data_IF_274741431672
#
_entry.id   IF_274741431672
#
_cell.length_a   1.000
_cell.length_b   1.000
_cell.length_c   1.000
_cell.angle_alpha   90.00
_cell.angle_beta   90.00
_cell.angle_gamma   90.00
#
_symmetry.space_group_name_H-M   'P 1'
#
loop_
_entity.id
_entity.type
_entity.pdbx_description
1 polymer ?
#
# COMPACT_ATOMS: atom_id res chain seq x y z
N UNK A 1 -17.78 -20.82 23.42
CA UNK A 1 -18.66 -19.72 22.96
C UNK A 1 -17.87 -18.71 23.24
N UNK A 2 -17.33 -17.43 21.80
CA UNK A 2 -17.24 -16.00 22.02
C UNK A 2 -16.40 -15.70 22.82
N UNK A 3 -14.99 -14.71 22.39
CA UNK A 3 -13.87 -14.30 23.20
C UNK A 3 -12.25 -15.38 23.02
N UNK A 4 -11.64 -15.11 21.91
CA UNK A 4 -11.27 -14.27 21.19
C UNK A 4 -10.10 -15.02 20.17
N UNK A 5 -11.15 -14.69 19.00
CA UNK A 5 -10.53 -15.04 17.22
C UNK A 5 -9.84 -13.47 17.06
N UNK A 6 -8.78 -12.47 17.56
CA UNK A 6 -8.37 -11.92 17.53
C UNK A 6 -6.65 -12.53 17.00
N UNK A 7 -6.46 -11.80 15.67
CA UNK A 7 -5.49 -11.99 15.36
C UNK A 7 -4.44 -10.63 15.54
N UNK A 8 -3.24 -11.23 16.25
CA UNK A 8 -2.55 -9.92 16.88
C UNK A 8 -1.08 -10.07 16.20
N UNK A 9 -0.76 -8.76 16.14
CA UNK A 9 1.40 -9.33 15.26
C UNK A 9 1.56 -9.77 16.54
N UNK A 10 2.88 -10.44 15.52
CA UNK A 10 3.81 -11.05 16.62
C UNK A 10 4.88 -9.97 17.48
N UNK A 11 4.80 -8.90 16.37
CA UNK A 11 5.78 -7.73 17.23
C UNK A 11 4.58 -6.71 18.13
N UNK A 12 3.75 -7.36 18.33
CA UNK A 12 2.77 -6.04 19.51
C UNK A 12 3.01 -6.63 20.76
N UNK A 13 4.05 -5.91 21.89
CA UNK A 13 4.10 -5.92 23.08
C UNK A 13 3.05 -5.44 24.12
N UNK A 14 1.79 -4.92 23.29
CA UNK A 14 1.15 -4.25 24.16
C UNK A 14 -0.17 -5.13 24.64
N UNK A 15 -0.38 -5.99 25.31
CA UNK A 15 -1.66 -6.34 25.87
C UNK A 15 -2.67 -5.82 26.64
N UNK A 16 -3.85 -5.23 25.93
CA UNK A 16 -5.15 -4.72 27.21
C UNK A 16 -5.49 -5.52 28.22
N UNK A 17 -5.25 -6.87 28.08
CA UNK A 17 -5.25 -8.36 28.71
C UNK A 17 -4.38 -8.36 30.09
N UNK A 18 -4.58 -8.72 31.14
CA UNK A 18 -4.00 -8.89 32.81
C UNK A 18 -3.15 -10.74 32.15
N UNK A 19 -3.61 -11.44 31.22
CA UNK A 19 -2.73 -12.46 30.72
C UNK A 19 -1.18 -12.59 29.95
N UNK A 20 -0.14 -12.53 30.14
CA UNK A 20 0.86 -12.07 29.65
C UNK A 20 1.05 -13.66 28.32
N UNK A 21 -0.11 -14.37 28.17
CA UNK A 21 0.23 -15.57 27.29
C UNK A 21 0.27 -14.84 25.59
N UNK A 22 -0.24 -14.47 25.31
CA UNK A 22 -1.23 -13.37 24.45
C UNK A 22 -0.29 -12.45 23.56
N UNK A 23 1.16 -11.86 24.82
CA UNK A 23 2.15 -10.74 24.49
C UNK A 23 2.66 -11.24 22.85
N UNK A 24 2.96 -10.77 22.25
CA UNK A 24 3.69 -10.43 21.21
C UNK A 24 5.20 -9.80 22.14
N UNK A 25 6.42 -10.46 21.03
CA UNK A 25 7.53 -9.95 20.91
C UNK A 25 8.00 -8.83 20.45
N UNK A 26 8.71 -7.43 21.20
CA UNK A 26 9.15 -6.60 20.31
C UNK A 26 9.89 -7.04 18.99
N UNK A 27 9.91 -6.27 18.09
CA UNK A 27 10.54 -6.22 16.75
C UNK A 27 10.64 -7.76 16.33
N UNK A 28 9.76 -8.15 16.45
CA UNK A 28 9.29 -10.19 16.14
C UNK A 28 8.63 -10.00 14.68
N UNK A 29 8.89 -10.05 13.88
CA UNK A 29 8.65 -10.56 11.86
C UNK A 29 7.41 -11.69 12.46
N UNK A 30 7.65 -12.71 12.58
CA UNK A 30 6.48 -14.36 12.58
C UNK A 30 7.35 -14.71 14.06
N UNK A 31 5.79 -15.56 14.18
CA UNK A 31 6.26 -16.14 15.93
C UNK A 31 5.36 -17.37 15.78
N UNK A 32 6.00 -18.11 16.46
CA UNK A 32 4.82 -19.69 16.45
C UNK A 32 4.46 -19.75 17.90
N UNK A 33 2.74 -19.59 18.11
CA UNK A 33 1.99 -20.40 19.01
C UNK A 33 1.04 -21.51 19.35
N UNK A 34 1.93 -21.96 20.49
CA UNK A 34 1.07 -23.48 20.70
C UNK A 34 0.79 -23.12 21.86
N UNK A 35 -0.66 -23.51 21.99
CA UNK A 35 -1.95 -23.57 22.67
C UNK A 35 -1.84 -22.50 24.30
N UNK A 36 -1.19 -22.99 24.88
CA UNK A 36 -1.04 -22.98 26.36
C UNK A 36 0.14 -21.39 26.46
N UNK A 37 0.87 -21.91 25.39
CA UNK A 37 2.49 -21.28 25.27
C UNK A 37 2.35 -19.99 25.15
N UNK A 38 3.77 -18.69 25.89
CA UNK A 38 3.85 -17.35 24.90
C UNK A 38 4.06 -17.91 23.46
N UNK A 39 3.80 -16.85 22.73
CA UNK A 39 4.46 -16.63 21.26
C UNK A 39 5.63 -16.68 21.24
N UNK A 40 6.38 -17.44 20.71
CA UNK A 40 7.71 -17.63 20.36
C UNK A 40 8.07 -17.23 18.83
N UNK A 41 9.17 -15.96 18.94
CA UNK A 41 10.21 -15.65 17.83
C UNK A 41 10.90 -16.40 17.10
N UNK A 42 10.69 -16.22 15.42
CA UNK A 42 11.43 -17.10 14.56
C UNK A 42 12.05 -16.43 13.87
N UNK A 43 11.79 -15.27 13.65
CA UNK A 43 12.26 -14.44 12.83
C UNK A 43 11.99 -12.37 13.14
N UNK A 44 13.15 -11.69 13.31
CA UNK A 44 13.09 -10.73 13.14
C UNK A 44 12.64 -9.18 12.78
N UNK A 45 12.35 -8.48 12.89
CA UNK A 45 11.92 -7.14 11.82
C UNK A 45 13.69 -6.67 11.14
N UNK A 46 13.17 -6.01 9.94
CA UNK A 46 14.10 -5.17 9.43
C UNK A 46 14.53 -3.99 10.64
N UNK A 47 15.91 -4.01 10.68
CA UNK A 47 16.50 -2.80 12.09
C UNK A 47 16.54 -3.72 13.42
N UNK A 48 16.20 -4.97 13.43
CA UNK A 48 16.30 -5.94 14.19
C UNK A 48 17.68 -6.84 14.48
N UNK A 49 18.47 -7.60 15.34
CA UNK A 49 19.13 -8.68 15.35
C UNK A 49 18.47 -9.71 16.22
N UNK A 50 18.92 -10.92 15.82
CA UNK A 50 18.34 -12.03 16.40
C UNK A 50 19.22 -12.00 18.24
N UNK A 51 18.88 -12.34 19.33
CA UNK A 51 19.16 -12.28 20.65
C UNK A 51 19.18 -13.78 20.80
N UNK A 52 20.03 -14.77 21.40
CA UNK A 52 19.73 -16.48 21.44
C UNK A 52 20.13 -16.28 22.96
N UNK A 53 20.45 -15.48 23.97
CA UNK A 53 20.87 -14.77 25.41
C UNK A 53 19.71 -15.35 26.23
N UNK A 54 19.04 -16.67 26.45
CA UNK A 54 17.81 -17.28 27.34
C UNK A 54 16.33 -17.09 26.60
N UNK A 55 16.22 -17.52 25.34
CA UNK A 55 15.38 -17.28 24.17
C UNK A 55 15.56 -16.75 23.04
N UNK A 56 15.07 -17.26 22.29
CA UNK A 56 14.89 -16.36 20.63
C UNK A 56 14.23 -14.66 20.61
N UNK A 57 15.06 -13.61 21.21
CA UNK A 57 14.30 -12.40 20.88
C UNK A 57 15.07 -11.42 19.92
N UNK A 58 14.21 -10.44 19.66
CA UNK A 58 14.89 -9.22 18.81
C UNK A 58 15.61 -7.82 19.29
N UNK A 59 16.55 -7.68 19.01
CA UNK A 59 17.39 -6.20 19.52
C UNK A 59 17.36 -5.37 18.61
N UNK A 60 17.14 -4.17 18.89
CA UNK A 60 17.39 -3.17 18.47
C UNK A 60 18.56 -2.64 17.57
N UNK A 61 18.98 -2.91 15.86
CA UNK A 61 19.88 -2.19 15.52
C UNK A 61 19.75 -0.26 15.91
N UNK A 62 21.21 0.33 15.14
CA UNK A 62 21.18 1.87 15.10
C UNK A 62 19.98 2.22 14.13
N UNK A 63 19.55 3.39 14.62
CA UNK A 63 18.82 4.24 13.52
C UNK A 63 19.41 4.52 12.11
N UNK A 64 18.70 3.71 11.08
CA UNK A 64 18.81 3.69 9.34
C UNK A 64 19.59 2.65 8.98
N UNK A 65 19.73 1.70 10.51
CA UNK A 65 20.14 -0.01 10.24
C UNK A 65 19.48 -0.53 9.77
N UNK A 66 19.40 -1.47 8.93
CA UNK A 66 18.27 -2.47 7.81
C UNK A 66 18.77 -4.17 8.95
N UNK A 67 20.08 -4.00 8.72
CA UNK A 67 20.92 -5.35 9.62
C UNK A 67 22.25 -5.05 10.54
N UNK A 68 22.26 -5.42 11.41
CA UNK A 68 23.84 -4.97 12.52
C UNK A 68 24.51 -6.50 12.88
N UNK A 69 25.80 -6.31 13.10
CA UNK A 69 26.39 -6.96 13.97
C UNK A 69 26.06 -7.10 15.17
N UNK A 70 25.64 -5.71 15.82
CA UNK A 70 25.41 -5.67 17.71
C UNK A 70 24.32 -4.68 17.74
N UNK A 71 23.42 -4.82 18.76
CA UNK A 71 22.63 -4.32 19.25
C UNK A 71 23.02 -2.03 19.30
N UNK A 72 22.49 -1.88 18.59
CA UNK A 72 22.07 -0.48 18.96
C UNK A 72 23.50 0.39 18.68
N UNK A 73 24.63 -0.19 18.06
CA UNK A 73 26.02 0.28 17.81
C UNK A 73 25.75 0.58 16.32
N UNK A 74 26.35 1.77 15.80
CA UNK A 74 26.16 2.60 14.85
C UNK A 74 27.43 2.72 14.23
N UNK A 75 28.38 1.97 14.77
CA UNK A 75 29.49 1.44 13.74
C UNK A 75 29.65 0.04 13.36
N UNK A 76 28.19 -0.73 13.78
CA UNK A 76 27.90 -2.02 13.28
C UNK A 76 26.81 -2.20 12.47
N UNK A 77 26.89 -1.47 11.65
CA UNK A 77 25.57 -1.81 10.60
C UNK A 77 26.16 -2.60 9.36
N UNK A 78 25.60 -3.53 9.00
CA UNK A 78 26.14 -4.00 7.71
C UNK A 78 25.21 -4.03 6.16
N UNK A 79 24.14 -3.66 7.02
CA UNK A 79 23.65 -3.00 5.49
C UNK A 79 22.28 -1.91 6.00
N UNK A 80 22.06 -0.81 5.09
CA UNK A 80 21.12 0.19 5.56
C UNK A 80 19.80 0.18 5.08
N UNK A 81 19.03 0.69 5.96
CA UNK A 81 17.65 1.24 5.39
C UNK A 81 16.91 1.54 4.39
N UNK A 82 16.08 1.84 3.65
CA UNK A 82 15.48 2.65 2.06
C UNK A 82 16.19 3.83 2.51
N UNK A 83 16.60 4.90 1.95
CA UNK A 83 16.67 6.39 2.28
C UNK A 83 17.59 6.51 3.17
N UNK A 84 19.18 5.23 3.14
CA UNK A 84 20.00 5.59 4.22
C UNK A 84 21.10 4.84 3.18
N UNK A 85 22.29 5.25 2.89
CA UNK A 85 23.84 4.51 2.11
C UNK A 85 24.45 4.32 3.61
N UNK A 86 25.39 3.06 3.15
CA UNK A 86 26.74 2.72 3.81
C UNK A 86 27.85 3.30 3.65
N UNK A 87 28.42 4.33 4.40
CA UNK A 87 29.47 5.22 4.13
C UNK A 87 30.35 4.87 3.41
N UNK A 88 30.92 3.47 4.52
CA UNK A 88 31.87 2.67 3.74
C UNK A 88 31.83 1.64 4.77
N UNK A 89 32.49 0.23 4.23
CA UNK A 89 31.97 -0.95 4.94
C UNK A 89 32.99 -1.22 6.32
N UNK A 90 34.01 -0.12 6.23
CA UNK A 90 35.08 0.05 7.51
C UNK A 90 34.45 0.32 8.81
N UNK A 91 34.10 1.55 8.48
CA UNK A 91 32.92 2.76 9.40
C UNK A 91 31.46 1.71 9.79
N UNK A 92 31.07 0.89 9.09
CA UNK A 92 29.74 0.55 9.52
C UNK A 92 28.32 1.72 9.58
N UNK A 93 28.69 2.64 9.27
CA UNK A 93 27.61 3.51 9.46
C UNK A 93 26.89 3.89 8.26
N UNK A 94 25.56 4.13 8.80
CA UNK A 94 24.61 4.21 7.49
C UNK A 94 24.21 5.50 7.64
N UNK A 95 24.35 6.44 6.80
CA UNK A 95 24.13 7.86 6.56
C UNK A 95 22.81 7.75 5.64
N UNK A 96 21.88 9.27 6.42
CA UNK A 96 20.54 9.22 5.06
C UNK A 96 21.63 9.75 3.91
N UNK A 97 20.28 9.49 2.85
CA UNK A 97 20.28 9.74 1.23
C UNK A 97 20.47 11.50 1.74
N UNK A 98 19.85 12.15 2.29
CA UNK A 98 19.75 13.66 2.77
C UNK A 98 20.31 14.23 3.32
N UNK A 99 21.65 13.34 4.09
CA UNK A 99 22.41 14.48 4.66
C UNK A 99 23.40 14.96 4.26
N UNK A 100 23.53 16.80 3.76
CA UNK A 100 24.18 17.36 2.93
C UNK A 100 25.51 17.16 3.94
N UNK A 101 26.22 17.34 5.29
CA UNK A 101 26.62 17.29 6.36
C UNK A 101 27.64 15.94 5.99
N UNK A 102 27.40 14.92 5.74
CA UNK A 102 27.55 13.72 5.62
C UNK A 102 27.70 13.30 4.37
N UNK A 103 27.65 13.89 2.93
CA UNK A 103 27.72 13.13 1.98
C UNK A 103 26.91 13.23 0.69
N UNK A 104 25.40 13.11 1.66
CA UNK A 104 24.20 13.35 1.07
C UNK A 104 23.83 14.27 -0.22
N UNK A 105 22.86 14.18 -0.65
CA UNK A 105 21.99 15.08 -1.69
C UNK A 105 21.06 15.95 -0.82
N UNK A 106 20.50 17.26 -0.86
CA UNK A 106 19.50 17.41 0.15
C UNK A 106 17.94 17.36 -1.18
N UNK A 107 17.18 16.67 -0.34
CA UNK A 107 15.84 16.34 -1.03
C UNK A 107 16.44 15.31 -1.59
N UNK A 108 17.07 13.97 -1.17
CA UNK A 108 17.17 13.02 -2.09
C UNK A 108 16.20 11.57 -0.73
N UNK A 109 15.49 10.91 -1.74
CA UNK A 109 14.77 10.24 -0.71
C UNK A 109 15.61 8.45 -0.59
N UNK A 110 16.02 8.21 -2.01
CA UNK A 110 16.46 6.95 -2.41
C UNK A 110 18.04 6.92 -2.87
N UNK A 111 19.37 6.85 -2.39
CA UNK A 111 20.40 7.03 -2.93
C UNK A 111 21.08 5.58 -3.28
N UNK A 112 22.17 5.60 -3.52
CA UNK A 112 23.39 4.12 -3.89
C UNK A 112 24.31 4.51 -3.65
N UNK A 113 25.51 4.10 -2.83
CA UNK A 113 26.93 4.53 -2.63
C UNK A 113 27.93 3.11 -3.34
N UNK A 114 27.74 2.78 -3.99
CA UNK A 114 28.59 1.76 -4.83
C UNK A 114 29.61 2.44 -5.58
N UNK A 115 30.64 3.34 -5.11
CA UNK A 115 31.71 3.57 -5.38
C UNK A 115 31.71 5.03 -5.54
N UNK A 116 30.47 5.61 -6.16
CA UNK A 116 30.46 6.52 -6.03
C UNK A 116 29.23 7.05 -5.74
N UNK A 117 28.68 8.07 -4.89
CA UNK A 117 27.13 8.41 -4.01
C UNK A 117 26.40 9.17 -5.43
N UNK A 118 25.24 8.52 -5.60
CA UNK A 118 24.17 8.63 -6.61
C UNK A 118 22.52 8.72 -5.55
N UNK A 119 22.32 9.71 -5.73
CA UNK A 119 20.68 10.06 -5.51
C UNK A 119 19.95 9.33 -6.70
N UNK A 120 19.00 8.36 -6.45
CA UNK A 120 18.43 7.49 -7.28
C UNK A 120 16.58 7.77 -7.57
N UNK A 121 16.29 8.85 -6.22
CA UNK A 121 15.02 9.38 -6.23
C UNK A 121 14.93 9.96 -5.61
N UNK A 122 13.95 11.33 -5.66
CA UNK A 122 13.84 12.50 -5.07
C UNK A 122 12.74 12.09 -3.93
N UNK A 123 12.80 13.23 -3.03
CA UNK A 123 11.87 12.78 -1.60
C UNK A 123 10.41 14.01 -2.70
N UNK A 124 9.48 13.27 -2.00
CA UNK A 124 8.36 14.07 -2.50
C UNK A 124 8.48 15.79 -2.23
N UNK A 125 8.10 16.74 -3.36
CA UNK A 125 8.60 17.62 -3.82
C UNK A 125 9.77 18.30 -4.22
N UNK A 126 10.66 17.52 -4.39
CA UNK A 126 11.81 17.81 -5.13
C UNK A 126 11.17 17.00 -6.72
N UNK A 127 12.11 18.12 -7.45
CA UNK A 127 12.06 17.90 -8.69
C UNK A 127 13.37 17.25 -8.90
N UNK A 128 13.50 15.72 -9.75
CA UNK A 128 14.78 15.60 -10.19
C UNK A 128 15.06 16.01 -11.83
N UNK A 129 16.43 16.50 -11.65
CA UNK A 129 17.39 16.45 -13.04
C UNK A 129 18.70 15.73 -13.38
N UNK A 130 18.23 14.99 -14.31
CA UNK A 130 19.26 14.14 -14.70
C UNK A 130 18.87 12.52 -14.83
N UNK A 131 19.86 11.70 -14.94
CA UNK A 131 19.03 10.13 -15.21
C UNK A 131 19.39 9.60 -13.98
N UNK A 132 18.56 8.79 -13.44
CA UNK A 132 18.46 7.92 -12.40
C UNK A 132 20.03 6.51 -12.16
N UNK A 133 20.23 6.14 -13.22
CA UNK A 133 21.66 5.81 -13.41
C UNK A 133 22.87 6.15 -13.35
N UNK A 134 23.03 7.69 -13.52
CA UNK A 134 24.21 8.59 -13.23
C UNK A 134 24.10 9.28 -12.06
N UNK A 135 22.78 9.22 -11.28
CA UNK A 135 22.45 9.76 -10.33
C UNK A 135 21.72 11.37 -10.43
N UNK A 136 20.91 11.75 -9.95
CA UNK A 136 19.76 12.71 -9.85
C UNK A 136 20.50 14.15 -9.05
N UNK A 137 20.07 15.50 -9.46
CA UNK A 137 20.09 16.09 -8.65
C UNK A 137 18.74 16.46 -8.08
N UNK A 138 17.98 16.85 -6.81
CA UNK A 138 17.20 17.20 -6.45
C UNK A 138 16.68 18.84 -6.04
N UNK A 139 16.10 19.08 -6.76
CA UNK A 139 15.39 20.39 -6.54
C UNK A 139 14.35 21.13 -6.04
N UNK A 140 14.20 21.37 -4.94
CA UNK A 140 12.57 22.14 -3.66
C UNK A 140 11.89 22.21 -5.55
N UNK A 141 10.58 21.69 -5.23
CA UNK A 141 9.59 21.87 -6.42
C UNK A 141 9.14 23.14 -6.33
N UNK A 142 8.87 24.18 -4.98
CA UNK A 142 9.09 25.34 -4.63
C UNK A 142 9.95 26.28 -5.34
N UNK A 143 10.86 25.39 -5.96
CA UNK A 143 11.62 26.95 -6.09
C UNK A 143 11.81 27.21 -8.06
N UNK A 144 10.75 26.39 -8.73
CA UNK A 144 10.23 26.93 -9.84
C UNK A 144 9.26 28.26 -9.69
N UNK A 145 9.35 28.94 -10.67
CA UNK A 145 8.74 30.27 -10.28
C UNK A 145 7.09 30.03 -10.79
N UNK A 146 7.12 28.72 -11.73
CA UNK A 146 5.54 28.40 -11.17
C UNK A 146 4.86 27.75 -10.24
N UNK A 147 6.09 27.24 -9.58
CA UNK A 147 5.05 26.65 -8.26
C UNK A 147 5.31 27.30 -6.83
N UNK A 148 4.39 27.48 -6.23
CA UNK A 148 4.24 28.48 -5.27
C UNK A 148 4.92 29.89 -5.59
N UNK A 149 4.94 30.07 -7.08
CA UNK A 149 4.73 31.47 -7.64
C UNK A 149 6.78 32.36 -7.09
N UNK A 150 8.01 31.14 -6.81
CA UNK A 150 9.00 31.79 -7.05
C UNK A 150 9.25 31.85 -5.22
N UNK A 151 8.69 31.59 -4.24
CA UNK A 151 8.54 31.71 -2.51
C UNK A 151 8.91 30.45 -1.93
N UNK A 152 9.74 30.57 -1.10
CA UNK A 152 9.99 29.21 -0.34
C UNK A 152 8.39 28.60 0.02
N UNK A 153 7.89 27.45 0.06
CA UNK A 153 6.84 27.28 0.46
C UNK A 153 7.55 25.39 0.67
N UNK A 154 6.23 24.83 1.42
CA UNK A 154 6.20 23.40 0.83
C UNK A 154 5.07 23.07 -0.60
N UNK A 155 5.83 22.07 -0.56
CA UNK A 155 4.67 21.57 -2.10
C UNK A 155 4.19 20.12 -1.74
N UNK A 156 3.41 20.35 -0.44
CA UNK A 156 3.20 18.85 0.24
C UNK A 156 1.20 18.30 -0.41
N UNK A 157 0.49 19.65 -0.94
CA UNK A 157 -0.46 19.61 -1.85
C UNK A 157 -0.62 18.86 -3.13
N UNK A 158 -0.78 17.50 -3.00
CA UNK A 158 -0.98 16.67 -4.24
C UNK A 158 -2.41 16.64 -4.69
N UNK A 159 -2.52 17.40 -6.45
CA UNK A 159 -3.67 17.38 -6.37
C UNK A 159 -3.61 16.22 -8.03
N UNK A 160 -4.56 15.68 -8.25
CA UNK A 160 -4.79 14.86 -9.45
C UNK A 160 -5.62 15.38 -10.43
N UNK A 161 -4.92 15.33 -11.72
CA UNK A 161 -5.71 15.81 -12.74
C UNK A 161 -6.68 15.11 -13.39
N UNK A 162 -7.59 14.79 -14.55
CA UNK A 162 -8.12 14.48 -15.27
C UNK A 162 -7.41 13.36 -15.90
N UNK A 163 -6.53 13.12 -16.40
CA UNK A 163 -5.53 12.43 -16.47
C UNK A 163 -5.26 11.26 -15.76
N UNK A 164 -5.26 11.61 -14.33
CA UNK A 164 -4.53 10.95 -13.43
C UNK A 164 -3.17 10.80 -13.27
N UNK A 165 -2.75 12.15 -13.55
CA UNK A 165 -1.38 12.83 -13.68
C UNK A 165 -1.70 13.39 -11.78
N UNK A 166 -0.24 13.49 -10.98
CA UNK A 166 -0.18 13.86 -10.24
C UNK A 166 0.73 15.31 -10.35
N UNK A 167 0.41 16.25 -9.61
CA UNK A 167 0.74 17.73 -9.71
C UNK A 167 0.42 18.22 -8.20
N UNK A 168 2.06 19.24 -8.08
CA UNK A 168 2.49 19.23 -6.35
C UNK A 168 2.30 21.38 -6.61
N UNK A 169 1.42 21.30 -5.64
CA UNK A 169 0.75 22.66 -4.86
C UNK A 169 1.19 22.90 -3.60
N UNK A 170 1.42 24.86 -3.41
CA UNK A 170 1.95 25.09 -2.13
C UNK A 170 0.62 24.49 -0.98
N UNK A 171 1.63 23.90 0.08
CA UNK A 171 0.66 23.85 1.36
C UNK A 171 1.10 24.99 2.90
N UNK A 172 2.19 25.74 2.46
CA UNK A 172 2.85 26.53 3.11
C UNK A 172 3.27 27.62 2.47
N UNK A 173 3.81 28.60 2.86
CA UNK A 173 4.00 29.25 2.45
C UNK A 173 5.29 29.89 3.71
N UNK A 174 6.66 30.01 3.37
CA UNK A 174 7.38 30.45 4.49
C UNK A 174 7.49 31.90 4.17
N UNK A 175 7.51 32.63 3.62
CA UNK A 175 7.16 34.56 3.87
C UNK A 175 6.35 34.66 4.04
N UNK A 176 6.07 34.90 5.67
CA UNK A 176 4.63 35.15 6.55
C UNK A 176 3.89 36.04 5.81
N UNK A 177 4.30 37.21 5.08
CA UNK A 177 3.41 38.09 4.41
C UNK A 177 2.64 37.49 3.10
N UNK A 178 2.41 36.06 3.22
CA UNK A 178 2.24 35.05 2.11
C UNK A 178 1.22 34.08 2.77
N UNK A 179 0.11 33.64 1.73
CA UNK A 179 -0.70 32.74 2.13
C UNK A 179 -1.17 31.34 1.00
N UNK A 180 -1.08 30.19 1.31
CA UNK A 180 -1.10 29.05 0.62
C UNK A 180 -2.73 29.08 -0.19
N UNK A 181 -2.89 30.11 -1.18
CA UNK A 181 -4.00 30.08 -1.88
C UNK A 181 -4.04 29.68 -3.07
N UNK A 182 -5.34 28.53 -3.64
CA UNK A 182 -5.05 28.21 -5.14
C UNK A 182 -3.77 27.49 -5.21
N UNK A 183 -3.38 26.92 -4.45
CA UNK A 183 -1.71 26.24 -4.89
C UNK A 183 -0.55 27.02 -4.84
N UNK A 184 -0.58 28.01 -4.56
CA UNK A 184 0.20 29.27 -4.54
C UNK A 184 0.57 29.92 -3.64
N UNK A 185 1.71 30.68 -3.52
CA UNK A 185 2.02 31.55 -2.24
C UNK A 185 1.44 33.39 -2.61
N UNK A 186 0.08 33.07 -2.65
CA UNK A 186 -0.50 34.83 -2.36
C UNK A 186 0.14 35.30 -2.37
N UNK A 187 -0.07 37.12 -2.28
CA UNK A 187 0.14 38.19 -1.29
C UNK A 187 -1.22 38.55 -0.63
N UNK A 188 -2.56 38.09 -1.01
CA UNK A 188 -3.56 38.08 0.00
C UNK A 188 -4.05 36.89 -0.03
N UNK A 189 -4.93 36.83 1.22
CA UNK A 189 -5.67 35.81 1.76
C UNK A 189 -7.26 35.51 1.28
N UNK A 190 -7.75 36.73 0.26
CA UNK A 190 -8.90 36.55 -0.55
C UNK A 190 -10.09 35.97 0.21
N UNK A 191 -9.98 37.02 1.68
CA UNK A 191 -11.25 36.79 2.72
C UNK A 191 -11.34 35.36 3.54
N UNK A 192 -9.95 34.48 2.69
CA UNK A 192 -9.89 33.36 3.95
C UNK A 192 -8.86 33.58 5.05
N UNK A 193 -9.13 33.04 6.43
CA UNK A 193 -8.01 32.98 7.64
C UNK A 193 -7.02 31.99 7.64
N UNK A 194 -5.69 32.69 7.00
CA UNK A 194 -4.65 32.24 7.12
C UNK A 194 -3.76 32.61 8.03
N UNK A 195 -3.10 31.81 8.82
CA UNK A 195 -2.10 32.97 10.06
C UNK A 195 -0.99 31.52 9.69
N UNK A 196 0.33 31.80 10.51
CA UNK A 196 1.66 30.74 10.72
C UNK A 196 1.86 30.08 9.29
N UNK A 197 1.50 30.79 8.05
CA UNK A 197 2.26 30.32 6.86
C UNK A 197 1.06 29.26 6.04
N UNK A 198 0.09 28.75 6.65
CA UNK A 198 -1.02 28.18 6.21
C UNK A 198 -2.04 28.62 6.67
N UNK A 199 -3.54 28.12 5.36
CA UNK A 199 -4.74 28.41 5.93
C UNK A 199 -5.40 27.42 7.33
N UNK A 200 -6.26 28.22 8.68
CA UNK A 200 -7.01 27.60 9.24
C UNK A 200 -8.14 27.46 9.19
N UNK A 201 -8.71 28.28 8.15
CA UNK A 201 -10.48 28.25 7.74
C UNK A 201 -10.66 28.92 6.31
N UNK A 202 -11.46 28.36 5.41
CA UNK A 202 -11.72 29.14 4.05
C UNK A 202 -13.16 29.61 4.12
N UNK A 203 -13.49 30.72 2.97
CA UNK A 203 -14.90 31.30 2.87
C UNK A 203 -15.14 30.90 2.05
N UNK A 204 -17.01 31.14 1.61
CA UNK A 204 -17.49 30.91 0.45
C UNK A 204 -17.20 30.72 -0.70
N UNK A 205 -17.45 29.68 -1.28
CA UNK A 205 -16.53 29.29 -2.77
C UNK A 205 -15.18 28.71 -2.57
N UNK A 206 -14.42 28.46 -1.58
CA UNK A 206 -13.53 27.86 -1.36
C UNK A 206 -13.62 26.51 -0.33
N UNK A 207 -12.79 25.93 -0.47
CA UNK A 207 -12.80 24.53 0.46
C UNK A 207 -11.01 24.50 0.70
N UNK A 208 -11.23 23.87 2.16
CA UNK A 208 -9.53 23.40 2.61
C UNK A 208 -9.33 22.24 1.75
N UNK A 209 -7.94 22.46 1.61
CA UNK A 209 -7.34 20.85 1.06
C UNK A 209 -5.74 21.19 1.40
N UNK A 210 -5.12 20.15 2.55
CA UNK A 210 -3.32 20.07 2.77
C UNK A 210 -3.14 21.47 2.98
N UNK A 211 -3.71 22.12 3.87
CA UNK A 211 -3.40 23.32 4.57
C UNK A 211 -3.59 24.65 3.92
N UNK A 212 -4.18 24.78 2.61
CA UNK A 212 -4.10 25.46 1.89
C UNK A 212 -5.29 25.65 1.66
N UNK A 213 -6.22 26.92 0.85
CA UNK A 213 -7.89 27.36 0.51
C UNK A 213 -7.57 27.23 -1.46
N UNK A 214 -8.45 26.14 -1.64
CA UNK A 214 -8.78 26.30 -3.15
C UNK A 214 -10.36 26.08 -3.75
N UNK A 215 -10.34 27.16 -4.51
CA UNK A 215 -11.28 27.77 -5.13
C UNK A 215 -11.85 26.77 -5.89
N UNK A 216 -13.59 26.43 -5.79
CA UNK A 216 -14.06 25.22 -6.42
C UNK A 216 -14.22 25.56 -8.14
N UNK A 217 -14.45 26.55 -8.42
CA UNK A 217 -14.37 26.54 -10.21
C UNK A 217 -13.17 27.05 -10.89
N UNK A 218 -11.97 27.03 -10.15
CA UNK A 218 -10.89 27.52 -10.88
C UNK A 218 -9.79 26.34 -10.42
N UNK A 219 -8.87 25.67 -11.76
CA UNK A 219 -7.49 24.61 -11.42
C UNK A 219 -6.84 25.46 -10.12
N UNK A 220 -6.38 25.11 -9.23
CA UNK A 220 -6.42 23.37 -9.17
C UNK A 220 -7.78 22.62 -7.94
N UNK A 221 -8.32 23.62 -7.63
CA UNK A 221 -9.93 23.32 -6.74
C UNK A 221 -10.20 22.86 -7.93
N UNK A 222 -11.11 23.04 -8.73
CA UNK A 222 -12.06 22.73 -9.54
C UNK A 222 -12.14 21.03 -10.32
N UNK A 223 -10.65 20.95 -9.79
CA UNK A 223 -10.26 19.00 -9.98
C UNK A 223 -10.50 18.08 -8.63
N UNK A 224 -10.39 18.49 -7.40
CA UNK A 224 -11.18 17.90 -6.22
C UNK A 224 -12.10 18.22 -6.34
N UNK A 225 -12.79 19.48 -6.17
CA UNK A 225 -14.30 19.95 -5.64
C UNK A 225 -15.25 20.71 -6.41
N UNK A 226 -16.30 20.09 -6.69
CA UNK A 226 -16.96 20.52 -7.98
C UNK A 226 -18.10 21.74 -7.35
N UNK A 227 -18.92 21.67 -5.74
CA UNK A 227 -19.53 22.70 -4.98
C UNK A 227 -19.17 22.38 -3.76
N UNK A 228 -18.89 24.10 -3.55
CA UNK A 228 -18.96 24.02 -1.53
C UNK A 228 -20.13 24.49 -1.07
N UNK A 229 -20.10 24.32 0.32
CA UNK A 229 -20.79 25.03 1.28
C UNK A 229 -20.47 26.51 1.17
N UNK A 230 -22.01 27.25 1.97
CA UNK A 230 -21.12 28.55 2.05
C UNK A 230 -20.85 28.97 3.35
N UNK A 231 -20.29 28.09 4.20
CA UNK A 231 -18.84 27.89 4.82
C UNK A 231 -17.36 27.99 4.83
N UNK A 232 -17.28 27.64 3.33
CA UNK A 232 -16.45 27.01 2.89
C UNK A 232 -16.11 25.47 2.92
N UNK A 233 -17.06 24.24 2.78
CA UNK A 233 -16.77 22.97 3.14
C UNK A 233 -16.51 22.29 1.74
N UNK A 234 -15.94 21.62 0.81
CA UNK A 234 -16.27 20.62 -0.26
C UNK A 234 -17.42 19.83 0.21
N UNK A 235 -18.63 19.84 -0.96
CA UNK A 235 -19.79 19.20 -0.39
C UNK A 235 -20.21 18.31 -1.87
N UNK A 236 -19.31 18.22 -2.41
CA UNK A 236 -19.55 17.36 -3.80
C UNK A 236 -17.79 17.06 -4.10
N UNK A 237 -17.49 15.74 -4.48
CA UNK A 237 -15.98 15.48 -4.98
C UNK A 237 -16.27 15.96 -6.68
N UNK A 238 -15.02 16.20 -7.43
CA UNK A 238 -15.36 17.01 -8.78
C UNK A 238 -15.26 15.40 -9.79
N UNK A 239 -14.77 14.52 -9.08
CA UNK A 239 -14.93 12.78 -9.60
C UNK A 239 -14.56 11.85 -8.93
N UNK A 240 -14.12 10.96 -9.42
CA UNK A 240 -14.26 9.16 -8.12
C UNK A 240 -12.56 8.79 -7.87
N UNK A 241 -11.38 9.91 -8.36
CA UNK A 241 -10.41 10.14 -7.63
C UNK A 241 -10.30 10.72 -6.24
N UNK A 242 -11.69 11.65 -5.92
CA UNK A 242 -11.52 12.19 -4.28
C UNK A 242 -12.99 11.73 -3.85
N UNK A 243 -13.03 11.94 -2.21
CA UNK A 243 -13.77 11.51 -1.92
C UNK A 243 -14.11 12.54 -0.40
N UNK A 244 -15.02 12.80 -0.24
CA UNK A 244 -15.63 13.87 0.52
C UNK A 244 -15.04 13.38 2.40
N UNK A 245 -14.88 14.30 3.18
CA UNK A 245 -14.61 14.09 4.73
C UNK A 245 -15.99 13.92 5.41
N UNK A 246 -16.47 13.06 5.73
CA UNK A 246 -17.79 12.87 6.55
C UNK A 246 -16.97 13.87 7.94
N UNK A 247 -18.62 14.86 8.16
CA UNK A 247 -18.58 15.55 9.70
C UNK A 247 -17.24 16.77 9.40
N UNK A 248 -17.00 16.95 8.24
CA UNK A 248 -15.45 18.27 8.05
C UNK A 248 -16.46 19.55 8.43
N UNK A 249 -15.62 20.40 8.78
CA UNK A 249 -15.87 21.72 9.15
C UNK A 249 -15.11 22.57 8.07
N UNK A 250 -14.89 23.92 8.17
CA UNK A 250 -14.47 24.76 7.53
C UNK A 250 -13.00 25.16 7.32
N UNK A 251 -12.77 24.42 9.14
CA UNK A 251 -11.22 24.24 9.33
C UNK A 251 -10.44 22.84 9.12
N UNK A 252 -11.39 22.15 8.33
CA UNK A 252 -10.64 20.85 8.14
C UNK A 252 -10.83 20.57 6.42
N UNK A 253 -9.51 19.45 6.06
CA UNK A 253 -9.95 18.66 5.23
C UNK A 253 -11.60 18.48 4.35
N UNK A 254 -11.85 18.86 3.58
CA UNK A 254 -13.11 18.08 3.32
C UNK A 254 -13.44 17.42 2.52
N UNK A 255 -12.45 17.02 1.65
CA UNK A 255 -12.13 16.71 0.59
C UNK A 255 -11.00 15.84 0.84
N UNK A 256 -10.85 14.88 -0.12
CA UNK A 256 -9.26 13.58 0.46
C UNK A 256 -9.19 12.98 -0.83
N UNK A 257 -7.94 12.72 -1.69
CA UNK A 257 -7.29 11.82 -2.95
C UNK A 257 -7.50 10.45 -2.05
N UNK A 258 -8.23 9.95 -3.37
CA UNK A 258 -8.23 8.16 -3.16
C UNK A 258 -7.11 7.61 -2.72
N UNK A 259 -6.00 7.99 -3.32
CA UNK A 259 -4.38 7.08 -3.50
C UNK A 259 -3.85 8.22 -2.19
N UNK A 260 -4.42 9.21 -1.19
CA UNK A 260 -3.75 9.55 0.28
C UNK A 260 -3.30 8.24 1.13
N UNK A 261 -2.85 8.24 1.76
CA UNK A 261 -2.55 6.99 2.74
C UNK A 261 -2.40 7.60 3.81
N UNK A 262 -2.39 9.17 4.00
CA UNK A 262 -2.21 10.06 5.42
C UNK A 262 -3.55 10.54 5.89
N UNK A 263 -4.34 10.44 5.42
CA UNK A 263 -5.88 10.89 5.45
C UNK A 263 -6.03 12.27 6.53
N UNK A 264 -6.73 12.58 7.25
CA UNK A 264 -7.19 13.52 7.56
C UNK A 264 -8.62 13.09 8.95
N UNK A 265 -8.27 13.95 9.80
CA UNK A 265 -9.59 13.84 11.04
C UNK A 265 -10.09 14.74 10.92
N UNK A 266 -11.50 14.34 11.87
CA UNK A 266 -12.51 15.52 12.27
C UNK A 266 -12.99 14.85 13.84
N UNK A 267 -13.25 16.11 14.43
CA UNK A 267 -13.38 15.84 15.82
C UNK A 267 -12.36 15.87 16.63
N UNK A 268 -12.25 15.60 18.03
CA UNK A 268 -10.98 16.11 19.31
C UNK A 268 -11.16 14.95 19.35
N UNK A 269 -9.94 14.24 20.26
CA UNK A 269 -9.38 13.34 21.28
C UNK A 269 -10.02 11.77 21.24
N UNK A 270 -10.67 11.24 22.21
CA UNK A 270 -11.43 9.92 22.06
C UNK A 270 -12.70 9.90 21.20
N UNK A 271 -13.07 11.25 20.78
CA UNK A 271 -14.16 11.24 19.72
C UNK A 271 -13.95 11.75 18.31
N UNK A 272 -12.29 11.91 18.22
CA UNK A 272 -11.74 11.94 16.25
C UNK A 272 -12.12 10.86 15.94
N UNK A 273 -12.46 10.94 14.51
CA UNK A 273 -12.66 9.91 13.59
C UNK A 273 -12.01 10.08 12.34
N UNK A 274 -11.18 9.78 11.79
CA UNK A 274 -9.93 9.25 10.69
C UNK A 274 -10.08 8.54 9.48
N UNK A 275 -10.55 9.79 8.60
CA UNK A 275 -10.61 8.79 7.22
C UNK A 275 -9.04 9.39 6.59
N UNK A 276 -8.84 7.76 5.34
CA UNK A 276 -7.41 7.55 4.60
C UNK A 276 -8.09 7.16 3.24
N UNK A 277 -7.27 7.55 2.41
CA UNK A 277 -6.98 7.04 1.02
C UNK A 277 -6.54 5.33 1.34
N UNK A 278 -6.16 5.01 0.22
CA UNK A 278 -5.29 3.64 -0.23
C UNK A 278 -4.21 4.26 -1.25
N UNK A 279 -2.95 4.17 -1.04
CA UNK A 279 -2.00 3.71 -1.67
C UNK A 279 -2.27 3.40 -2.98
N UNK A 280 -1.68 3.89 -3.77
CA UNK A 280 -2.34 3.11 -5.70
C UNK A 280 -3.47 3.27 -5.91
N UNK A 281 -4.65 3.84 -5.51
CA UNK A 281 -5.89 3.83 -5.54
C UNK A 281 -6.22 5.02 -6.44
N UNK A 282 -6.60 4.76 -7.70
CA UNK A 282 -6.70 5.58 -8.62
C UNK A 282 -8.15 6.58 -8.60
N UNK A 283 -8.99 5.54 -7.77
CA UNK A 283 -10.15 6.04 -7.69
C UNK A 283 -11.32 5.25 -6.63
N UNK A 284 -12.32 5.78 -5.99
CA UNK A 284 -12.70 4.83 -4.30
C UNK A 284 -14.09 5.55 -4.49
N UNK A 285 -14.65 4.43 -3.93
CA UNK A 285 -15.81 4.66 -2.91
C UNK A 285 -15.81 5.63 -1.57
N UNK A 286 -16.68 7.06 -1.28
CA UNK A 286 -16.45 7.32 -0.40
C UNK A 286 -16.57 6.44 1.12
N UNK A 287 -15.65 6.40 2.69
CA UNK A 287 -16.29 6.05 3.04
C UNK A 287 -17.76 6.54 4.13
N UNK A 288 -18.26 5.28 4.85
CA UNK A 288 -18.94 5.57 5.83
C UNK A 288 -18.98 6.42 6.33
N UNK A 289 -19.45 7.56 7.25
CA UNK A 289 -19.60 8.73 8.69
C UNK A 289 -19.38 7.37 9.32
N UNK A 290 -18.57 7.77 10.08
CA UNK A 290 -18.32 7.20 12.06
C UNK A 290 -19.08 7.65 12.98
N UNK A 291 -20.03 6.95 13.54
CA UNK A 291 -21.02 7.56 14.74
C UNK A 291 -19.53 7.61 16.16
N UNK A 292 -18.80 6.85 16.25
CA UNK A 292 -17.40 6.93 17.27
C UNK A 292 -16.52 7.24 16.81
N UNK A 293 -15.55 7.76 17.75
CA UNK A 293 -13.97 7.46 17.61
C UNK A 293 -13.74 6.22 16.90
N UNK A 294 -12.92 6.57 15.91
CA UNK A 294 -12.43 5.97 15.24
C UNK A 294 -11.48 5.92 13.85
N UNK A 295 -11.32 5.00 12.62
CA UNK A 295 -10.47 5.13 11.93
C UNK A 295 -11.40 4.44 10.27
N UNK A 296 -11.36 4.60 9.18
CA UNK A 296 -12.12 3.93 8.09
C UNK A 296 -11.54 4.58 7.35
N UNK A 297 -11.07 3.35 5.78
CA UNK A 297 -10.48 4.15 4.67
C UNK A 297 -11.58 3.93 4.02
N UNK A 298 -11.18 4.88 2.62
CA UNK A 298 -12.01 4.42 1.47
C UNK A 298 -11.93 3.04 0.84
N UNK A 299 -13.23 2.79 0.05
CA UNK A 299 -13.33 1.72 -0.68
C UNK A 299 -12.31 1.57 -2.22
N UNK A 300 -11.13 0.78 -2.30
CA UNK A 300 -10.70 1.37 -3.59
C UNK A 300 -11.79 0.47 -4.66
N UNK A 301 -11.81 1.47 -5.67
CA UNK A 301 -12.71 0.74 -6.57
C UNK A 301 -11.69 0.96 -8.91
N UNK A 302 -10.79 1.24 -8.22
CA UNK A 302 -9.71 1.16 -9.43
C UNK A 302 -8.49 1.53 -8.90
N UNK A 303 -7.57 0.88 -9.40
CA UNK A 303 -6.09 1.20 -9.07
C UNK A 303 -5.19 1.90 -9.79
N UNK A 304 -4.26 2.97 -9.38
CA UNK A 304 -2.95 3.13 -11.01
C UNK A 304 -1.83 2.56 -11.39
N UNK A 305 -1.70 1.97 -12.36
CA UNK A 305 -0.61 1.44 -13.05
C UNK A 305 -1.45 -0.04 -13.48
N UNK A 306 -0.55 -1.32 -13.69
CA UNK A 306 -1.01 -2.75 -13.78
C UNK A 306 -1.69 -3.05 -12.43
N UNK A 307 -1.90 -2.39 -11.31
CA UNK A 307 -2.62 -3.04 -9.74
C UNK A 307 -3.90 -3.16 -10.20
N UNK A 308 -4.88 -4.33 -9.52
CA UNK A 308 -5.77 -4.35 -9.16
C UNK A 308 -6.69 -4.18 -7.85
N UNK A 309 -7.92 -3.65 -7.75
CA UNK A 309 -8.01 -4.03 -6.03
C UNK A 309 -8.06 -4.94 -5.76
N UNK A 310 -7.96 -5.10 -4.08
CA UNK A 310 -8.02 -6.47 -3.73
C UNK A 310 -9.92 -6.70 -3.45
N UNK A 311 -10.24 -7.47 -2.86
CA UNK A 311 -11.54 -8.19 -3.08
C UNK A 311 -12.58 -7.19 -2.02
N UNK A 312 -12.19 -6.72 -1.18
CA UNK A 312 -12.48 -5.92 0.08
C UNK A 312 -11.96 -4.21 -0.71
N UNK A 313 -11.24 -4.00 -1.37
CA UNK A 313 -10.82 -2.45 -1.82
C UNK A 313 -10.08 -2.40 -0.87
N UNK A 314 -9.65 -2.62 0.01
CA UNK A 314 -8.33 -2.29 1.45
C UNK A 314 -6.99 -1.80 0.68
N UNK A 315 -6.33 -2.47 -0.33
CA UNK A 315 -5.50 -2.15 -1.21
C UNK A 315 -5.59 -2.53 -2.74
N UNK A 316 -4.14 -1.88 -3.56
CA UNK A 316 -4.11 -2.45 -4.73
C UNK A 316 -2.60 -2.99 -4.54
N UNK A 317 -3.36 -4.24 -5.47
CA UNK A 317 -2.10 -5.53 -5.85
C UNK A 317 -2.06 -5.70 -7.22
N UNK A 318 -0.53 -6.28 -7.14
CA UNK A 318 -0.51 -7.01 -8.68
C UNK A 318 -0.88 -8.16 -8.77
N UNK A 319 -2.06 -8.25 -9.80
CA UNK A 319 -2.66 -9.33 -10.15
C UNK A 319 -2.21 -10.18 -11.76
N UNK A 320 -1.02 -10.27 -11.63
CA UNK A 320 -0.87 -11.11 -13.01
C UNK A 320 -1.70 -12.38 -13.93
N UNK A 321 -2.10 -13.14 -12.99
CA UNK A 321 -3.02 -13.81 -13.75
C UNK A 321 -3.98 -12.86 -14.52
N UNK A 322 -4.59 -12.80 -15.41
CA UNK A 322 -5.42 -12.09 -16.33
C UNK A 322 -6.94 -13.23 -16.47
N UNK A 323 -7.15 -14.36 -15.91
CA UNK A 323 -8.29 -14.77 -15.35
C UNK A 323 -8.11 -14.83 -14.31
N UNK A 324 -7.37 -13.89 -13.24
CA UNK A 324 -8.21 -13.54 -12.23
C UNK A 324 -8.87 -12.27 -12.12
N UNK A 325 -10.53 -12.53 -10.95
CA UNK A 325 -10.91 -10.92 -10.98
C UNK A 325 -10.32 -10.27 -10.46
N UNK A 326 -10.11 -10.78 -8.72
CA UNK A 326 -9.43 -10.20 -7.98
C UNK A 326 -8.22 -10.85 -6.93
N UNK A 327 -7.49 -10.23 -6.34
CA UNK A 327 -6.49 -10.58 -6.09
C UNK A 327 -5.94 -10.26 -4.46
N UNK A 328 -6.17 -11.25 -3.83
CA UNK A 328 -5.61 -11.14 -2.51
C UNK A 328 -4.71 -10.39 -1.76
N UNK A 329 -3.46 -10.99 -2.50
CA UNK A 329 -2.38 -10.16 -2.56
C UNK A 329 -1.26 -10.19 -3.69
N UNK A 330 -0.07 -9.29 -3.89
CA UNK A 330 0.70 -10.17 -5.09
C UNK A 330 0.81 -11.48 -5.37
N UNK A 331 0.43 -11.56 -6.57
CA UNK A 331 0.28 -12.87 -7.71
C UNK A 331 -0.65 -13.84 -6.67
N UNK A 332 -1.50 -13.09 -6.18
CA UNK A 332 -2.36 -14.61 -5.16
C UNK A 332 -3.66 -14.36 -5.80
N UNK A 333 -4.64 -14.86 -6.39
CA UNK A 333 -6.04 -14.65 -6.85
C UNK A 333 -7.03 -15.19 -5.58
N UNK A 334 -8.06 -14.35 -5.16
CA UNK A 334 -8.99 -14.53 -4.98
C UNK A 334 -10.45 -14.89 -5.61
N UNK A 335 -10.83 -14.79 -6.22
CA UNK A 335 -12.25 -14.95 -7.27
C UNK A 335 -11.63 -14.89 -8.81
N UNK A 336 -11.90 -15.88 -9.12
CA UNK A 336 -11.62 -16.37 -10.42
C UNK A 336 -12.60 -15.33 -11.74
N UNK A 337 -12.51 -15.10 -12.90
CA UNK A 337 -13.24 -14.93 -14.10
C UNK A 337 -14.48 -16.04 -14.29
N UNK A 338 -15.27 -15.74 -14.57
CA UNK A 338 -16.30 -16.76 -15.29
C UNK A 338 -15.81 -17.93 -16.09
N UNK A 339 -15.72 -19.01 -15.96
CA UNK A 339 -15.27 -20.16 -16.40
C UNK A 339 -13.65 -20.41 -16.16
N UNK A 340 -13.34 -19.94 -14.97
CA UNK A 340 -12.29 -20.30 -14.47
C UNK A 340 -12.44 -20.70 -12.64
N UNK A 341 -11.74 -21.75 -12.01
CA UNK A 341 -11.74 -22.19 -10.83
C UNK A 341 -10.08 -21.78 -9.93
N UNK A 342 -10.23 -21.73 -8.96
CA UNK A 342 -9.44 -21.20 -8.11
C UNK A 342 -8.77 -22.23 -7.75
N UNK A 343 -7.43 -22.86 -8.21
CA UNK A 343 -6.80 -23.88 -7.33
C UNK A 343 -5.36 -22.99 -7.10
N UNK A 344 -4.93 -23.16 -5.54
CA UNK A 344 -3.24 -23.33 -5.19
C UNK A 344 -3.33 -21.26 -5.37
N UNK A 345 -4.60 -20.42 -5.74
CA UNK A 345 -4.53 -18.57 -5.63
C UNK A 345 -4.31 -18.39 -7.18
N UNK A 346 -4.20 -19.16 -8.22
CA UNK A 346 -4.04 -19.67 -9.23
C UNK A 346 -5.57 -19.98 -9.69
N UNK A 347 -5.92 -19.14 -11.09
CA UNK A 347 -7.35 -19.55 -11.94
C UNK A 347 -6.90 -20.00 -12.86
N UNK A 348 -7.54 -21.69 -13.15
CA UNK A 348 -7.35 -22.52 -13.81
C UNK A 348 -8.82 -22.95 -14.85
N UNK A 349 -8.80 -23.05 -16.00
CA UNK A 349 -9.77 -23.22 -16.84
C UNK A 349 -10.59 -24.31 -16.11
N UNK A 350 -12.11 -23.95 -15.83
CA UNK A 350 -12.94 -24.42 -15.00
C UNK A 350 -13.58 -25.03 -16.55
N UNK A 351 -13.26 -26.20 -16.62
CA UNK A 351 -12.94 -27.04 -18.25
C UNK A 351 -14.41 -27.72 -17.87
N UNK A 352 -15.46 -27.61 -18.77
CA UNK A 352 -16.91 -27.76 -19.04
C UNK A 352 -16.02 -29.09 -20.50
N UNK A 353 -15.34 -29.98 -20.02
CA UNK A 353 -15.24 -31.23 -20.37
C UNK A 353 -14.27 -32.02 -19.64
N UNK A 354 -14.12 -32.44 -18.55
CA UNK A 354 -13.61 -33.59 -17.97
C UNK A 354 -14.08 -34.72 -18.57
N UNK A 355 -13.80 -34.98 -20.31
CA UNK A 355 -14.01 -36.11 -21.71
C UNK A 355 -12.94 -35.59 -22.52
N UNK A 356 -11.54 -35.70 -21.64
CA UNK A 356 -10.35 -35.58 -22.67
C UNK A 356 -9.53 -36.84 -21.82
N UNK A 357 -10.47 -38.40 -21.84
CA UNK A 357 -9.49 -39.23 -21.74
C UNK A 357 -9.12 -39.12 -23.62
N UNK A 358 -7.93 -39.12 -23.48
CA UNK A 358 -7.04 -39.53 -25.20
C UNK A 358 -7.96 -40.61 -25.80
N UNK A 359 -8.18 -40.50 -26.69
CA UNK A 359 -8.53 -41.30 -28.00
C UNK A 359 -7.95 -42.49 -28.06
N UNK A 360 -6.87 -42.56 -27.52
CA UNK A 360 -5.75 -43.84 -27.65
C UNK A 360 -6.70 -44.44 -26.68
N UNK A 361 -7.12 -44.76 -26.15
CA UNK A 361 -7.44 -45.93 -24.95
C UNK A 361 -8.72 -46.75 -25.12
N UNK A 362 -9.71 -45.74 -26.02
CA UNK A 362 -11.02 -46.49 -26.60
C UNK A 362 -11.10 -47.44 -27.76
N UNK A 363 -9.65 -48.04 -28.12
CA UNK A 363 -10.09 -48.90 -29.17
C UNK A 363 -9.58 -50.33 -28.63
N UNK A 364 -9.48 -50.22 -27.16
CA UNK A 364 -8.83 -52.08 -26.29
C UNK A 364 -9.98 -52.64 -25.74
N UNK A 365 -11.22 -52.21 -25.45
CA UNK A 365 -11.81 -53.17 -24.49
C UNK A 365 -12.96 -53.85 -25.53
N UNK A 366 -12.87 -53.61 -26.97
CA UNK A 366 -13.88 -54.54 -27.58
C UNK A 366 -12.97 -55.71 -28.03
N UNK A 367 -12.18 -55.87 -28.42
CA UNK A 367 -11.77 -57.29 -28.41
C UNK A 367 -11.16 -58.03 -27.15
N UNK A 368 -11.26 -57.91 -26.03
CA UNK A 368 -10.94 -58.77 -24.93
C UNK A 368 -12.32 -59.14 -24.45
N UNK A 369 -12.99 -58.74 -24.86
CA UNK A 369 -14.61 -59.52 -24.24
C UNK A 369 -15.11 -60.35 -25.65
N UNK A 370 -14.73 -60.28 -26.41
CA UNK A 370 -14.94 -61.15 -27.91
C UNK A 370 -13.91 -62.66 -27.68
N UNK A 371 -12.71 -62.19 -27.08
CA UNK A 371 -11.25 -63.15 -27.48
C UNK A 371 -12.33 -64.17 -25.98
N UNK A 372 -12.63 -63.56 -25.18
CA UNK A 372 -13.12 -64.98 -23.75
C UNK A 372 -14.33 -65.03 -23.62
N UNK A 373 -15.56 -64.36 -24.73
CA UNK A 373 -16.76 -65.24 -24.76
C UNK A 373 -16.50 -66.32 -25.74
N UNK A 374 -15.78 -66.08 -27.04
CA UNK A 374 -15.42 -67.08 -27.88
C UNK A 374 -14.72 -68.00 -27.41
N UNK A 375 -13.37 -67.58 -26.59
CA UNK A 375 -12.47 -68.90 -25.93
C UNK A 375 -13.87 -70.00 -24.98
N UNK A 376 -14.66 -69.50 -24.04
CA UNK A 376 -15.64 -70.11 -23.66
C UNK A 376 -16.68 -70.96 -23.89
N UNK A 377 -17.14 -70.17 -25.52
CA UNK A 377 -17.90 -70.91 -26.55
C UNK A 377 -17.03 -72.36 -26.62
N UNK A 378 -15.62 -72.22 -27.46
CA UNK A 378 -14.91 -73.04 -27.78
C UNK A 378 -14.47 -74.34 -26.91
N UNK A 379 -14.30 -73.73 -25.92
CA UNK A 379 -14.19 -74.49 -24.72
C UNK A 379 -15.18 -75.33 -24.33
N UNK A 380 -16.54 -74.96 -24.32
CA UNK A 380 -17.64 -75.96 -24.32
C UNK A 380 -17.87 -76.57 -25.21
N UNK A 381 -17.93 -76.42 -26.51
CA UNK A 381 -18.02 -77.14 -27.61
C UNK A 381 -16.96 -77.99 -27.31
N UNK A 382 -15.75 -78.24 -27.11
CA UNK A 382 -14.74 -79.65 -26.89
C UNK A 382 -15.38 -80.05 -25.66
N UNK A 383 -15.78 -79.35 -24.43
CA UNK A 383 -16.46 -80.47 -23.46
C UNK A 383 -17.07 -80.80 -23.92
N UNK A 384 -18.00 -80.52 -24.15
CA UNK A 384 -19.65 -81.55 -24.57
C UNK A 384 -18.97 -82.44 -25.77
N UNK A 385 -18.67 -82.42 -27.06
CA UNK A 385 -17.85 -82.96 -28.24
C UNK A 385 -16.94 -84.45 -28.12
N UNK A 386 -16.00 -83.90 -26.74
CA UNK A 386 -14.80 -84.97 -26.75
C UNK A 386 -14.65 -85.95 -25.24
N UNK A 387 -15.88 -85.34 -24.33
CA UNK A 387 -16.32 -86.14 -23.41
C UNK A 387 -17.42 -87.09 -23.47
N UNK A 388 -17.87 -87.63 -24.51
CA UNK A 388 -18.80 -88.75 -25.21
C UNK A 388 -18.22 -89.86 -25.63
N UNK A 389 -17.02 -89.93 -25.70
CA UNK A 389 -16.14 -91.29 -26.25
C UNK A 389 -14.77 -91.49 -26.00
N UNK A 390 -14.47 -91.41 -24.59
CA UNK A 390 -13.67 -92.39 -23.83
C UNK A 390 -14.23 -92.63 -22.76
#
# INVERSE_FOLDING_TARGET
>A
MTEDNVCRLCSDPAASDSEQKNKGIAGCKACTKTASANPACTECLEGYIENRSGGFTCDPCAPGCATCSKKEDPSKCLTCKQGYFLKDSSSGECISCSDTTKGGIEGCAECTNSGTFKCTKCKVNYRPSGEPSTGVTCTKACEDDTACGGTAGACDAIVIDNDGVEHHYCSYCGDSSKYPIDGLCASEAQSNTCNNHVCESCTTGYFMYMNGCYKVNTEPGSLMCKTSSKEGVCTEAANNRYFLVPGATNAQQSVLACSNPLGTSTGTDSAAKAYVGIDGCSACTAPAGLSDGGMTPAVCTSCDSDKKPNKDGSGCVVCSDTNCKSCVMDGVCGECNSGFSLDNGKCVSSGANRSGLSTGAIAGISVAVVAVVGGLVGFLCWWFVCRGKA
#
